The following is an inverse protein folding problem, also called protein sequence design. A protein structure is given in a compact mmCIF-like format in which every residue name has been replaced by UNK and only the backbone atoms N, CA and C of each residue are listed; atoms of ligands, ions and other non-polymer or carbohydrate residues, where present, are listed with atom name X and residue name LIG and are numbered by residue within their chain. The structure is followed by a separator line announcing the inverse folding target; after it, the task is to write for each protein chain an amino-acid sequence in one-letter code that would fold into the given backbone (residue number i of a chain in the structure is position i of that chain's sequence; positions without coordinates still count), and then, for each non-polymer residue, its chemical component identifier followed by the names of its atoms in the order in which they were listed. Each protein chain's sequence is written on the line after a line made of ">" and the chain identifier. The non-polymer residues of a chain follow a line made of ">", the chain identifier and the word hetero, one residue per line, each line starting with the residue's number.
data_IF_228797267109
#
_entry.id   IF_228797267109
#
_cell.length_a   1.000
_cell.length_b   1.000
_cell.length_c   1.000
_cell.angle_alpha   90.00
_cell.angle_beta   90.00
_cell.angle_gamma   90.00
#
_symmetry.space_group_name_H-M   'P 1'
#
loop_
_entity.id
_entity.type
_entity.pdbx_description
1 polymer ?
#
# COMPACT_ATOMS: atom_id res chain seq x y z
N UNK A 1 -25.80 -47.67 -1.87
CA UNK A 1 -26.62 -47.10 -1.62
C UNK A 1 -25.72 -46.64 -0.61
N UNK A 2 -24.91 -46.56 -0.31
CA UNK A 2 -23.79 -46.24 1.09
C UNK A 2 -22.67 -44.95 0.67
N UNK A 3 -22.60 -44.73 -0.96
CA UNK A 3 -21.59 -43.54 -0.88
C UNK A 3 -21.64 -42.04 -1.73
N UNK A 4 -23.54 -41.68 -1.88
CA UNK A 4 -23.93 -40.77 -1.72
C UNK A 4 -23.89 -39.67 -0.29
N UNK A 5 -24.09 -40.16 0.56
CA UNK A 5 -24.42 -39.46 1.72
C UNK A 5 -23.20 -39.07 2.22
N UNK A 6 -22.04 -39.29 1.67
CA UNK A 6 -20.32 -39.09 2.13
C UNK A 6 -19.97 -37.75 1.48
N UNK A 7 -20.44 -38.30 0.28
CA UNK A 7 -20.25 -37.42 -0.96
C UNK A 7 -20.90 -35.53 -0.98
N UNK A 8 -22.16 -35.89 0.17
CA UNK A 8 -23.00 -34.83 0.43
C UNK A 8 -22.34 -33.76 1.71
N UNK A 9 -22.06 -34.73 2.84
CA UNK A 9 -21.34 -34.37 3.58
C UNK A 9 -19.79 -33.19 3.49
N UNK A 10 -19.12 -33.94 2.32
CA UNK A 10 -17.97 -33.01 1.88
C UNK A 10 -18.31 -32.15 1.63
N UNK A 11 -19.49 -31.98 0.34
CA UNK A 11 -20.00 -30.55 -0.44
C UNK A 11 -20.09 -30.07 0.79
N UNK A 12 -20.63 -29.79 1.89
CA UNK A 12 -21.01 -28.96 2.37
C UNK A 12 -19.63 -28.32 2.95
N UNK A 13 -18.56 -29.67 3.17
CA UNK A 13 -17.87 -28.30 3.92
C UNK A 13 -16.75 -27.63 3.07
N UNK A 14 -16.56 -27.82 2.14
CA UNK A 14 -16.22 -27.66 0.73
C UNK A 14 -16.97 -26.40 0.22
N UNK A 15 -18.28 -25.99 0.49
CA UNK A 15 -18.85 -24.77 0.56
C UNK A 15 -18.89 -23.80 1.50
N UNK A 16 -19.09 -24.29 2.56
CA UNK A 16 -18.80 -23.30 3.83
C UNK A 16 -17.45 -22.65 3.68
N UNK A 17 -15.96 -23.66 3.57
CA UNK A 17 -14.63 -23.24 3.32
C UNK A 17 -14.84 -21.68 2.19
N UNK A 18 -15.53 -22.05 1.05
CA UNK A 18 -15.15 -21.14 -0.29
C UNK A 18 -15.99 -19.79 0.00
N UNK A 19 -17.21 -19.72 0.74
CA UNK A 19 -17.97 -19.03 1.32
C UNK A 19 -17.37 -18.21 2.63
N UNK A 20 -16.07 -18.91 3.26
CA UNK A 20 -15.14 -17.71 4.76
C UNK A 20 -14.04 -17.25 3.70
N UNK A 21 -13.72 -18.16 2.60
CA UNK A 21 -12.73 -17.31 1.68
C UNK A 21 -13.30 -16.17 1.30
N UNK A 22 -14.07 -16.23 0.23
CA UNK A 22 -14.98 -15.07 -0.52
C UNK A 22 -14.91 -13.29 0.39
N UNK A 23 -15.09 -13.36 1.70
CA UNK A 23 -15.98 -12.79 2.52
C UNK A 23 -14.47 -11.82 2.66
N UNK A 24 -13.35 -12.06 2.52
CA UNK A 24 -12.26 -11.57 2.54
C UNK A 24 -11.78 -10.45 1.54
N UNK A 25 -12.98 -10.32 0.65
CA UNK A 25 -12.43 -9.71 -0.71
C UNK A 25 -13.27 -8.24 -0.64
N UNK A 26 -13.30 -7.87 0.32
CA UNK A 26 -13.75 -6.25 0.78
C UNK A 26 -12.92 -5.05 1.35
N UNK A 27 -11.83 -5.75 1.07
CA UNK A 27 -10.56 -4.58 1.28
C UNK A 27 -10.56 -3.52 0.50
N UNK A 28 -10.24 -2.22 0.20
CA UNK A 28 -10.42 -1.64 -1.37
C UNK A 28 -8.84 -1.67 -0.96
N UNK A 29 -8.36 -2.73 -2.25
CA UNK A 29 -7.21 -2.79 -2.01
C UNK A 29 -6.28 -1.75 -3.24
N UNK A 30 -5.59 -0.51 -2.23
CA UNK A 30 -4.47 -0.36 -2.92
C UNK A 30 -3.27 -0.88 -2.78
N UNK A 31 -2.71 -2.22 -2.20
CA UNK A 31 -1.80 -2.80 -2.18
C UNK A 31 -1.74 -4.28 -1.37
N UNK A 32 -1.72 -4.76 -1.98
CA UNK A 32 -1.59 -6.46 -1.38
C UNK A 32 -0.42 -7.01 -1.28
N UNK A 33 0.33 -6.59 -0.56
CA UNK A 33 1.66 -7.28 -0.37
C UNK A 33 2.41 -6.84 0.95
N UNK A 34 1.82 -7.63 2.43
CA UNK A 34 3.30 -7.13 3.25
C UNK A 34 4.73 -7.34 2.81
N UNK A 35 5.53 -6.59 2.23
CA UNK A 35 6.62 -6.11 2.39
C UNK A 35 7.40 -5.48 1.80
N UNK A 36 7.72 -4.06 2.74
CA UNK A 36 8.59 -3.10 1.35
C UNK A 36 8.95 -3.09 0.94
N UNK A 37 8.77 -3.65 -0.60
CA UNK A 37 9.63 -2.91 -1.54
C UNK A 37 8.42 -2.86 -2.86
N UNK A 38 8.43 -2.32 -3.56
CA UNK A 38 7.76 -1.86 -5.16
C UNK A 38 6.38 -2.11 -5.56
N UNK A 39 5.78 -1.58 -4.86
CA UNK A 39 3.75 -1.81 -5.59
C UNK A 39 3.83 -0.16 -6.03
N UNK A 40 4.83 0.81 -6.43
CA UNK A 40 5.23 2.00 -7.39
C UNK A 40 5.12 1.98 -8.61
N UNK A 41 4.41 0.65 -9.21
CA UNK A 41 3.93 0.34 -10.48
C UNK A 41 2.72 0.68 -11.28
N UNK A 42 1.93 1.49 -10.33
CA UNK A 42 0.84 2.66 -11.31
C UNK A 42 1.64 3.90 -11.23
N UNK A 43 1.07 4.30 -12.65
CA UNK A 43 2.12 5.49 -12.39
C UNK A 43 1.23 6.16 -11.35
N UNK A 44 2.52 6.96 -10.54
CA UNK A 44 1.53 8.05 -10.16
C UNK A 44 1.04 9.35 -10.34
N UNK A 45 0.02 9.34 -10.30
CA UNK A 45 -0.71 10.53 -10.73
C UNK A 45 -0.10 11.97 -10.77
N UNK A 46 0.18 12.82 -11.17
CA UNK A 46 1.23 14.50 -10.87
C UNK A 46 0.42 14.76 -9.74
N UNK A 47 0.91 14.99 -8.75
CA UNK A 47 -0.04 16.07 -7.22
C UNK A 47 -0.98 15.05 -6.48
N UNK A 48 -0.77 13.94 -6.71
CA UNK A 48 -1.26 12.56 -6.36
C UNK A 48 -0.64 12.79 -4.89
N UNK A 49 -1.42 12.21 -3.54
CA UNK A 49 -1.00 11.52 -2.66
C UNK A 49 0.56 10.66 -2.67
N UNK A 50 0.49 9.68 -3.93
CA UNK A 50 1.44 8.58 -3.79
C UNK A 50 2.47 9.54 -5.02
N UNK A 51 2.17 10.05 -5.82
CA UNK A 51 3.16 10.87 -6.66
C UNK A 51 4.80 11.84 -5.13
N UNK A 52 3.91 12.32 -4.59
CA UNK A 52 4.58 12.99 -3.67
C UNK A 52 5.30 11.92 -3.13
N UNK A 53 4.85 10.48 -2.59
CA UNK A 53 5.87 9.68 -1.61
C UNK A 53 7.06 9.18 -2.61
N UNK A 54 6.41 8.67 -3.56
CA UNK A 54 7.13 8.00 -4.99
C UNK A 54 8.37 9.16 -5.77
N UNK A 55 8.16 9.75 -6.07
CA UNK A 55 9.02 11.06 -6.67
C UNK A 55 9.56 11.83 -5.91
N UNK A 56 8.87 12.21 -4.86
CA UNK A 56 9.52 13.59 -3.80
C UNK A 56 9.98 12.83 -2.82
N UNK A 57 9.31 11.84 -1.75
CA UNK A 57 9.72 11.47 -0.74
C UNK A 57 9.15 11.96 0.65
N UNK A 58 8.51 11.87 1.09
CA UNK A 58 7.49 12.14 1.88
C UNK A 58 8.23 12.22 3.76
N UNK A 59 9.45 11.88 3.65
CA UNK A 59 9.88 12.09 4.59
C UNK A 59 11.38 12.67 4.74
N UNK A 60 12.00 13.82 5.58
CA UNK A 60 13.06 14.25 6.24
C UNK A 60 13.94 13.50 7.04
N UNK A 61 14.92 12.97 6.87
CA UNK A 61 15.67 11.97 7.59
C UNK A 61 16.79 12.81 8.52
N UNK A 62 16.83 12.74 9.49
CA UNK A 62 18.38 13.46 10.56
C UNK A 62 18.77 11.80 10.60
N UNK A 63 20.48 12.95 11.29
CA UNK A 63 21.35 11.92 11.22
C UNK A 63 21.36 11.29 12.50
N UNK A 64 21.50 10.56 13.47
CA UNK A 64 21.56 9.75 14.06
C UNK A 64 21.95 10.60 15.54
N UNK A 65 21.32 10.46 16.71
CA UNK A 65 21.21 11.94 17.46
C UNK A 65 21.44 13.60 17.27
N UNK A 66 21.13 13.70 16.10
CA UNK A 66 20.97 15.43 15.56
C UNK A 66 19.76 16.17 15.02
N UNK A 67 20.02 17.27 15.42
CA UNK A 67 18.67 17.96 15.02
C UNK A 67 18.84 18.46 13.79
N UNK A 68 19.81 18.54 13.26
CA UNK A 68 20.42 19.51 11.84
C UNK A 68 19.91 18.88 11.12
N UNK A 69 19.49 19.34 9.96
CA UNK A 69 19.56 18.87 8.32
C UNK A 69 20.82 19.06 7.99
N UNK A 70 20.84 17.78 7.45
CA UNK A 70 22.56 17.73 6.32
C UNK A 70 21.67 17.84 4.84
N UNK A 71 22.85 17.92 3.94
CA UNK A 71 22.77 18.84 2.95
C UNK A 71 21.37 17.97 2.28
N UNK A 72 21.82 16.69 2.06
CA UNK A 72 20.29 15.52 1.89
C UNK A 72 18.89 15.81 1.87
N UNK A 73 19.09 16.08 3.70
CA UNK A 73 17.80 16.47 4.23
C UNK A 73 17.05 17.61 3.70
N UNK A 74 18.11 18.70 3.49
CA UNK A 74 17.57 19.85 3.22
C UNK A 74 17.18 19.70 1.53
N UNK A 75 17.70 18.96 0.76
CA UNK A 75 17.47 18.78 -0.61
C UNK A 75 16.20 18.00 -0.58
N UNK A 76 15.69 17.14 0.10
CA UNK A 76 14.55 16.36 -0.01
C UNK A 76 13.87 17.71 0.52
N UNK A 77 13.96 18.47 1.45
CA UNK A 77 12.80 19.13 2.11
C UNK A 77 12.46 20.43 0.88
N UNK A 78 13.43 21.01 0.06
CA UNK A 78 13.43 21.70 -0.87
C UNK A 78 11.91 21.45 -1.89
N UNK A 79 12.53 20.16 -2.55
CA UNK A 79 11.69 19.04 -3.21
C UNK A 79 10.52 19.22 -2.74
N UNK A 80 9.70 19.22 -1.55
CA UNK A 80 8.81 18.79 -0.85
C UNK A 80 8.41 19.97 -1.19
N UNK A 81 8.70 21.52 -0.30
CA UNK A 81 8.49 22.69 -0.73
C UNK A 81 8.26 22.91 -2.20
N UNK A 82 8.62 22.35 -3.34
CA UNK A 82 8.37 23.24 -4.39
C UNK A 82 7.50 22.35 -5.10
N UNK A 83 7.24 20.99 -4.93
CA UNK A 83 5.84 20.33 -5.48
C UNK A 83 4.56 20.75 -4.54
N UNK A 84 4.85 21.06 -3.41
CA UNK A 84 3.54 21.58 -2.73
C UNK A 84 2.69 23.15 -3.27
N UNK A 85 4.06 23.94 -3.84
CA UNK A 85 4.27 25.07 -4.68
C UNK A 85 2.44 24.28 -5.96
N UNK A 86 3.49 23.47 -6.70
CA UNK A 86 2.56 23.25 -7.77
C UNK A 86 1.61 22.95 -7.32
N UNK A 87 1.12 22.08 -6.45
CA UNK A 87 0.32 21.15 -5.97
C UNK A 87 -0.32 21.03 -4.32
N UNK A 88 -0.92 22.91 -4.13
CA UNK A 88 -1.35 23.33 -2.98
C UNK A 88 -2.46 22.86 -2.71
N UNK A 89 -2.91 22.05 -3.28
CA UNK A 89 -4.60 21.05 -2.80
C UNK A 89 -4.54 19.74 -2.29
N UNK A 90 -3.47 19.48 -1.71
CA UNK A 90 -2.76 18.04 -1.28
C UNK A 90 -3.42 17.81 0.19
#
# INVERSE_FOLDING_TARGET
>A
MIEIGKFLRGARLVAVLAVALAVTACANQNGVGGNGQGTAAGNATPGSQQDFVVNVGDRVFFTTDQTDLSQVARATLDKQAQWLTNYGQY
#
